data_IF_454053230665
#
_entry.id   IF_454053230665
#
_cell.length_a   1.000
_cell.length_b   1.000
_cell.length_c   1.000
_cell.angle_alpha   90.00
_cell.angle_beta   90.00
_cell.angle_gamma   90.00
#
_symmetry.space_group_name_H-M   'P 1'
#
loop_
_entity.id
_entity.type
_entity.pdbx_description
1 polymer ?
#
# COMPACT_ATOMS: atom_id res chain seq x y z
N UNK A 1 -4.63 9.00 3.92
CA UNK A 1 -2.99 8.43 4.03
C UNK A 1 -3.12 7.93 5.46
N UNK A 2 -2.62 6.80 6.00
CA UNK A 2 -2.32 6.44 7.20
C UNK A 2 -1.90 7.86 8.35
N UNK A 3 -2.41 7.57 9.48
CA UNK A 3 -2.14 8.58 10.69
C UNK A 3 -0.94 7.83 11.09
N UNK A 4 0.15 8.99 11.87
CA UNK A 4 1.20 8.54 12.69
C UNK A 4 2.50 9.36 12.19
N UNK A 5 3.67 8.94 13.01
CA UNK A 5 5.14 10.01 12.96
C UNK A 5 5.90 9.71 12.33
N UNK A 6 5.91 9.36 10.83
CA UNK A 6 6.38 9.37 9.53
C UNK A 6 6.21 10.27 8.83
N UNK A 7 7.34 11.02 8.36
CA UNK A 7 7.27 12.04 7.19
C UNK A 7 7.96 11.56 5.25
N UNK A 8 8.49 10.46 5.25
CA UNK A 8 8.65 9.92 4.37
C UNK A 8 8.47 8.10 4.53
N UNK A 9 8.59 7.40 3.02
CA UNK A 9 8.09 6.40 2.77
C UNK A 9 9.17 5.84 3.68
N UNK A 10 10.48 5.79 4.11
CA UNK A 10 11.41 5.01 4.61
C UNK A 10 10.69 4.97 6.23
N UNK A 11 10.48 6.16 6.69
CA UNK A 11 9.85 6.07 8.15
C UNK A 11 8.81 5.31 8.07
N UNK A 12 7.88 5.39 7.45
CA UNK A 12 6.30 4.61 7.40
C UNK A 12 6.65 3.23 7.28
N UNK A 13 7.73 2.74 6.70
CA UNK A 13 7.98 1.36 6.54
C UNK A 13 8.76 0.41 7.92
N UNK A 14 9.60 1.47 8.25
CA UNK A 14 10.09 1.20 9.63
C UNK A 14 9.31 0.90 10.62
N UNK A 15 8.00 1.96 10.48
CA UNK A 15 6.97 1.96 11.83
C UNK A 15 6.26 0.45 11.59
N UNK A 16 6.00 0.38 10.16
CA UNK A 16 5.09 -0.75 10.28
C UNK A 16 5.85 -1.97 10.51
N UNK A 17 6.69 -2.06 10.04
CA UNK A 17 7.56 -3.44 10.48
C UNK A 17 7.61 -3.18 11.94
N UNK A 18 8.48 -2.48 12.45
CA UNK A 18 8.95 -2.37 13.64
C UNK A 18 10.14 -2.89 14.11
N UNK A 19 10.87 -2.42 12.78
CA UNK A 19 12.23 -2.45 13.01
C UNK A 19 12.84 -1.71 11.64
N UNK A 20 14.28 -2.39 11.87
CA UNK A 20 15.13 -1.39 10.29
C UNK A 20 14.80 -2.31 9.23
N UNK A 21 14.38 -1.66 8.11
CA UNK A 21 14.41 -2.82 7.06
C UNK A 21 15.46 -3.63 6.48
N UNK A 22 14.76 -4.82 6.03
CA UNK A 22 15.84 -5.58 5.11
C UNK A 22 14.88 -6.13 3.81
N UNK A 23 16.18 -6.18 2.39
CA UNK A 23 15.79 -6.39 1.58
C UNK A 23 14.42 -7.43 1.14
N UNK A 24 13.61 -7.68 0.61
CA UNK A 24 12.45 -8.76 0.75
C UNK A 24 11.38 -8.74 1.65
N UNK A 25 11.40 -7.99 3.07
CA UNK A 25 10.69 -7.68 3.79
C UNK A 25 9.40 -6.87 3.13
N UNK A 26 8.12 -7.21 3.61
CA UNK A 26 6.92 -6.80 3.25
C UNK A 26 6.02 -6.01 4.25
N UNK A 27 5.62 -4.79 4.28
CA UNK A 27 4.82 -4.24 4.93
C UNK A 27 3.38 -4.01 4.07
N UNK A 28 2.35 -3.70 5.10
CA UNK A 28 1.21 -3.57 4.67
C UNK A 28 0.31 -2.08 4.72
N UNK A 29 -0.54 -2.32 3.68
CA UNK A 29 -1.73 -0.59 3.88
C UNK A 29 -2.43 -1.56 3.46
N UNK A 30 -3.76 -0.70 3.98
CA UNK A 30 -5.29 -0.88 3.18
C UNK A 30 -5.45 -0.83 1.58
N UNK A 31 -5.24 -2.24 0.98
CA UNK A 31 -5.70 -2.13 0.00
C UNK A 31 -4.01 -2.57 -1.18
N UNK A 32 -2.74 -2.27 -0.33
CA UNK A 32 -1.54 -2.33 -0.43
C UNK A 32 -0.47 -2.81 -0.20
N UNK A 33 0.43 -3.34 -0.33
CA UNK A 33 1.80 -4.12 -0.50
C UNK A 33 2.24 -2.97 -0.66
N UNK A 34 3.81 -2.98 0.37
CA UNK A 34 4.90 -2.56 0.49
C UNK A 34 6.03 -3.47 0.13
N UNK A 35 6.62 -3.62 -0.82
CA UNK A 35 7.73 -4.53 -0.74
C UNK A 35 9.39 -4.09 -0.87
N UNK A 36 10.09 -3.82 0.05
CA UNK A 36 11.64 -3.12 0.44
C UNK A 36 12.09 -4.30 -0.90
N UNK A 37 13.00 -3.29 -1.62
CA UNK A 37 13.75 -4.07 -2.52
C UNK A 37 15.48 -3.47 -2.70
N UNK A 38 15.73 -2.32 -1.40
CA UNK A 38 16.56 -2.07 -1.66
C UNK A 38 16.65 -1.60 -0.27
N UNK A 39 17.91 -1.11 0.47
CA UNK A 39 17.83 -0.76 2.07
C UNK A 39 19.76 0.17 1.60
N UNK A 40 20.19 0.81 2.47
CA UNK A 40 20.73 1.73 3.02
C UNK A 40 20.76 2.21 3.56
N UNK A 41 22.04 2.66 4.48
CA UNK A 41 21.87 3.07 6.30
C UNK A 41 20.50 3.63 6.76
N UNK A 42 20.57 1.96 7.13
CA UNK A 42 19.37 1.32 8.25
C UNK A 42 17.80 1.82 7.58
N UNK A 43 17.54 2.53 6.08
CA UNK A 43 16.21 3.02 5.70
C UNK A 43 16.26 2.27 4.60
N UNK A 44 14.64 2.15 4.48
CA UNK A 44 14.59 1.89 2.78
C UNK A 44 14.47 2.81 1.87
N UNK A 45 15.38 2.49 0.95
CA UNK A 45 15.80 3.59 -0.26
C UNK A 45 14.69 3.11 -1.34
N UNK A 46 14.64 1.90 -1.70
CA UNK A 46 13.89 1.49 -2.85
C UNK A 46 12.61 0.66 -2.57
N UNK A 47 11.83 0.74 -2.39
CA UNK A 47 10.47 0.45 -2.61
C UNK A 47 9.21 0.05 -3.60
N UNK A 48 8.90 -1.21 -3.60
CA UNK A 48 7.75 -1.48 -4.84
C UNK A 48 6.29 -1.66 -3.96
N UNK A 49 5.43 -0.45 -4.30
CA UNK A 49 3.81 -0.61 -4.23
C UNK A 49 2.93 -1.95 -5.16
N UNK A 50 2.59 -2.51 -4.62
CA UNK A 50 1.63 -3.68 -5.19
C UNK A 50 0.37 -3.56 -4.69
N UNK A 51 -0.80 -3.22 -5.97
CA UNK A 51 -2.04 -2.99 -5.19
C UNK A 51 -2.47 -4.88 -4.62
N UNK A 52 -3.07 -4.81 -3.70
CA UNK A 52 -3.25 -6.06 -3.74
C UNK A 52 -4.76 -6.93 -3.70
N UNK A 53 -5.35 -5.76 -4.30
CA UNK A 53 -7.04 -6.22 -4.70
C UNK A 53 -7.64 -5.86 -3.33
N UNK A 54 -8.67 -4.79 -3.36
CA UNK A 54 -9.90 -5.13 -2.93
C UNK A 54 -10.90 -4.02 -4.37
N UNK A 55 -11.26 -4.14 -5.08
CA UNK A 55 -12.03 -3.42 -5.73
C UNK A 55 -13.08 -3.03 -5.05
N UNK A 56 -13.48 -1.54 -4.66
CA UNK A 56 -14.64 -1.19 -4.35
C UNK A 56 -15.53 -1.57 -5.45
N UNK A 57 -17.16 -2.41 -5.04
CA UNK A 57 -17.62 -2.51 -5.74
C UNK A 57 -17.50 -1.06 -7.04
N UNK A 58 -17.17 -1.56 -8.08
CA UNK A 58 -17.62 -0.44 -9.54
C UNK A 58 -18.87 -0.22 -9.40
N UNK A 59 -19.30 1.11 -8.91
CA UNK A 59 -20.84 1.60 -8.68
C UNK A 59 -21.17 1.24 -10.19
N UNK A 60 -22.67 -0.16 -9.75
CA UNK A 60 -23.12 -0.66 -10.79
C UNK A 60 -23.69 0.57 -11.90
N UNK A 61 -23.25 0.19 -13.01
CA UNK A 61 -23.20 1.41 -14.46
C UNK A 61 -24.78 1.09 -13.79
N UNK A 62 -25.27 2.79 -14.04
CA UNK A 62 -26.36 3.29 -14.03
C UNK A 62 -27.26 2.93 -15.16
N UNK A 63 -27.58 1.85 -15.75
CA UNK A 63 -27.94 1.21 -16.95
C UNK A 63 -29.16 0.00 -17.05
N UNK A 64 -29.33 -1.10 -15.81
CA UNK A 64 -29.99 -1.44 -15.89
C UNK A 64 -31.22 -1.28 -15.74
N UNK A 65 -31.66 -0.32 -15.60
CA UNK A 65 -32.93 0.41 -14.92
C UNK A 65 -33.92 0.85 -16.61
N UNK A 66 -33.53 0.95 -17.51
CA UNK A 66 -34.08 1.05 -18.82
C UNK A 66 -34.43 0.13 -20.18
N UNK A 67 -35.13 -1.35 -19.28
CA UNK A 67 -35.48 -1.93 -20.22
C UNK A 67 -36.66 -2.39 -20.10
N UNK A 68 -37.51 -1.56 -19.48
CA UNK A 68 -38.97 -2.60 -18.96
C UNK A 68 -39.96 -0.90 -19.15
N UNK A 69 -39.93 -0.37 -19.88
CA UNK A 69 -40.86 0.76 -20.82
C UNK A 69 -41.09 0.13 -22.29
#
# INVERSE_FOLDING_TARGET
VPDGPYETVAGLVAELLGRIPAPGDRAELPGWRITVRQVGHNRAERVRFTRTGDPLPRAAAPGLLEAAR
#
